data_IF_594386516587
#
_entry.id   IF_594386516587
#
_cell.length_a   1.000
_cell.length_b   1.000
_cell.length_c   1.000
_cell.angle_alpha   90.00
_cell.angle_beta   90.00
_cell.angle_gamma   90.00
#
_symmetry.space_group_name_H-M   'P 1'
#
loop_
_entity.id
_entity.type
_entity.pdbx_description
1 polymer ?
#
# COMPACT_ATOMS: atom_id res chain seq x y z
N UNK A 1 20.91 -18.53 1.12
CA UNK A 1 22.29 -18.35 0.40
C UNK A 1 21.92 -18.81 -1.00
N UNK A 2 21.81 -20.41 -1.71
CA UNK A 2 21.43 -20.31 -3.01
C UNK A 2 20.20 -19.64 -3.64
N UNK A 3 19.52 -18.95 -2.99
CA UNK A 3 18.44 -18.28 -3.96
C UNK A 3 18.83 -17.10 -4.22
N UNK A 4 20.29 -16.38 -3.76
CA UNK A 4 20.93 -15.17 -4.34
C UNK A 4 21.92 -15.61 -5.33
N UNK A 5 22.50 -16.72 -5.44
CA UNK A 5 23.59 -16.94 -6.39
C UNK A 5 23.36 -16.25 -7.65
N UNK A 6 22.22 -16.18 -8.46
CA UNK A 6 22.12 -15.52 -9.63
C UNK A 6 21.93 -14.24 -9.60
N UNK A 7 21.84 -13.62 -8.37
CA UNK A 7 21.20 -12.14 -7.96
C UNK A 7 22.66 -11.32 -7.55
N UNK A 8 23.04 -10.44 -9.11
CA UNK A 8 23.71 -9.13 -8.72
C UNK A 8 23.02 -8.10 -7.78
N UNK A 9 23.37 -7.86 -6.31
CA UNK A 9 22.71 -6.24 -5.57
C UNK A 9 24.00 -5.12 -6.18
N UNK A 10 23.22 -4.28 -6.93
CA UNK A 10 23.78 -2.93 -7.20
C UNK A 10 23.45 -2.19 -5.85
N UNK A 11 24.38 -0.79 -6.08
CA UNK A 11 23.82 0.37 -4.99
C UNK A 11 23.04 1.63 -5.65
N UNK A 12 23.04 1.63 -7.05
CA UNK A 12 22.44 2.59 -7.67
C UNK A 12 21.55 2.18 -8.54
N UNK A 13 20.09 2.79 -7.68
CA UNK A 13 19.19 2.46 -9.25
C UNK A 13 19.02 2.76 -10.48
N UNK A 14 20.04 3.40 -11.04
CA UNK A 14 20.40 3.56 -12.13
C UNK A 14 20.70 2.26 -13.36
N UNK A 15 21.42 1.28 -12.32
CA UNK A 15 22.40 0.26 -13.04
C UNK A 15 21.08 -0.90 -12.71
N UNK A 16 20.65 -1.03 -11.92
CA UNK A 16 19.29 -2.07 -11.60
C UNK A 16 18.10 -2.64 -12.58
N UNK A 17 18.26 -3.85 -13.45
CA UNK A 17 17.21 -4.43 -14.11
C UNK A 17 15.59 -4.03 -13.30
N UNK A 18 15.74 -4.81 -12.04
CA UNK A 18 14.37 -5.12 -11.06
C UNK A 18 14.63 -4.39 -9.77
N UNK A 19 13.98 -3.25 -9.35
CA UNK A 19 13.84 -2.52 -8.25
C UNK A 19 13.05 -3.67 -7.17
N UNK A 20 13.60 -3.80 -6.36
CA UNK A 20 12.56 -5.03 -4.94
C UNK A 20 11.92 -4.13 -3.78
N UNK A 21 11.03 -3.52 -3.84
CA UNK A 21 10.71 -2.67 -2.69
C UNK A 21 10.15 -3.37 -1.84
N UNK A 22 10.96 -3.67 -0.36
CA UNK A 22 9.72 -4.17 0.64
C UNK A 22 9.29 -3.02 1.43
N UNK A 23 7.87 -2.93 1.61
CA UNK A 23 7.36 -1.83 2.03
C UNK A 23 6.81 -2.30 3.40
N UNK A 24 7.16 -1.96 4.12
CA UNK A 24 7.31 -2.66 5.70
C UNK A 24 6.33 -0.82 6.22
N UNK A 25 5.35 -0.55 5.92
CA UNK A 25 4.69 0.40 7.18
C UNK A 25 3.99 0.19 8.30
N UNK A 26 3.96 1.57 9.40
CA UNK A 26 3.84 0.94 10.43
C UNK A 26 2.67 2.45 11.18
N UNK A 27 1.79 2.28 11.17
CA UNK A 27 0.44 3.46 11.92
C UNK A 27 1.73 3.67 13.48
N UNK A 28 1.78 4.88 13.09
CA UNK A 28 2.83 5.53 14.66
C UNK A 28 2.14 5.18 15.69
N UNK A 29 2.80 6.04 16.80
CA UNK A 29 2.40 6.13 17.85
C UNK A 29 0.65 6.26 18.04
N UNK A 30 -0.35 6.71 17.18
CA UNK A 30 -1.58 7.03 16.83
C UNK A 30 -2.43 5.64 17.53
N UNK A 31 -2.05 4.69 17.04
CA UNK A 31 -2.89 3.55 17.74
C UNK A 31 -3.32 3.59 19.16
N UNK A 32 -2.79 4.45 19.93
CA UNK A 32 -2.87 4.44 21.14
C UNK A 32 -3.28 5.84 21.61
N UNK A 33 -3.03 7.15 20.88
CA UNK A 33 -2.89 8.59 21.52
C UNK A 33 -4.00 9.42 20.91
N UNK A 34 -4.88 8.51 20.12
CA UNK A 34 -6.03 9.36 19.40
C UNK A 34 -7.31 8.44 18.60
N UNK A 35 -7.82 8.33 19.60
CA UNK A 35 -9.37 7.38 19.10
C UNK A 35 -10.04 7.45 18.30
N UNK A 36 -10.04 6.55 17.34
CA UNK A 36 -10.45 6.73 15.59
C UNK A 36 -10.09 7.52 14.57
N UNK A 37 -8.90 7.76 15.04
CA UNK A 37 -7.69 7.98 13.94
C UNK A 37 -6.49 7.06 13.79
N UNK A 38 -6.60 6.97 12.18
CA UNK A 38 -5.37 5.91 11.81
C UNK A 38 -5.24 6.30 10.47
N UNK A 39 -3.90 6.76 10.56
CA UNK A 39 -2.95 7.08 9.14
C UNK A 39 -3.03 5.79 8.01
N UNK A 40 -3.83 5.52 7.11
CA UNK A 40 -2.99 4.15 6.09
C UNK A 40 -2.62 4.67 5.20
N UNK A 41 -2.27 5.49 4.88
CA UNK A 41 -1.80 6.16 3.85
C UNK A 41 -0.09 5.92 3.78
N UNK A 42 0.33 5.30 2.92
CA UNK A 42 2.06 5.42 3.27
C UNK A 42 2.57 6.39 2.34
N UNK A 43 3.09 6.71 3.49
CA UNK A 43 3.66 8.22 3.53
C UNK A 43 5.08 9.09 4.72
N UNK A 44 5.73 9.90 3.89
CA UNK A 44 6.83 10.64 5.10
C UNK A 44 6.63 11.69 5.35
N UNK A 45 6.52 12.49 6.54
CA UNK A 45 6.15 13.70 7.14
C UNK A 45 4.84 14.49 6.18
N UNK A 46 4.28 13.71 5.94
CA UNK A 46 2.75 14.30 5.52
C UNK A 46 1.68 15.12 6.77
N UNK A 47 1.59 16.23 6.18
CA UNK A 47 0.83 17.33 7.01
C UNK A 47 -0.64 16.44 7.05
N UNK A 48 -1.44 15.99 8.29
CA UNK A 48 -2.18 15.37 8.74
C UNK A 48 -3.28 16.37 10.07
N UNK A 49 -4.48 16.64 9.40
CA UNK A 49 -5.29 16.77 10.62
C UNK A 49 -5.40 16.24 11.81
N UNK A 50 -5.35 17.14 12.93
CA UNK A 50 -5.47 16.02 13.71
C UNK A 50 -7.30 15.83 13.64
N UNK A 51 -7.67 15.25 15.08
CA UNK A 51 -9.29 14.86 15.18
C UNK A 51 -9.62 14.85 16.73
N UNK A 52 -10.54 15.08 16.71
CA UNK A 52 -11.33 15.60 17.93
C UNK A 52 -11.91 14.14 18.90
N UNK A 53 -11.79 14.68 20.14
CA UNK A 53 -13.01 12.71 20.81
C UNK A 53 -14.00 12.34 19.59
N UNK A 54 -14.59 13.16 18.99
CA UNK A 54 -15.34 12.68 18.05
C UNK A 54 -14.78 12.05 16.93
N UNK A 55 -13.57 11.80 16.79
CA UNK A 55 -12.83 11.94 15.79
C UNK A 55 -13.22 12.69 14.00
N UNK A 56 -14.03 14.31 14.52
CA UNK A 56 -13.68 15.07 13.34
C UNK A 56 -12.59 15.97 13.36
N UNK A 57 -12.25 16.35 12.28
CA UNK A 57 -11.02 17.19 11.68
C UNK A 57 -10.50 18.72 12.68
N UNK A 58 -9.61 18.56 13.20
CA UNK A 58 -9.62 20.10 14.12
C UNK A 58 -8.29 20.88 13.00
N UNK A 59 -8.28 22.24 13.02
CA UNK A 59 -7.41 23.13 12.45
C UNK A 59 -5.94 22.73 12.73
N UNK A 60 -5.70 22.01 13.38
CA UNK A 60 -4.34 21.88 14.28
C UNK A 60 -3.93 20.63 13.47
N UNK A 61 -2.57 20.44 12.97
CA UNK A 61 -2.45 19.64 12.36
C UNK A 61 -0.84 19.28 13.12
N UNK A 62 -0.55 17.83 12.54
CA UNK A 62 1.03 17.03 12.81
C UNK A 62 1.73 16.40 11.27
N UNK A 63 2.55 16.14 11.70
CA UNK A 63 3.38 15.39 11.10
C UNK A 63 3.37 13.87 10.79
N UNK A 64 2.79 13.37 10.03
CA UNK A 64 2.69 11.62 9.85
C UNK A 64 3.68 10.82 9.47
N UNK A 65 4.25 10.01 9.42
CA UNK A 65 4.96 9.34 9.02
C UNK A 65 4.86 7.60 9.55
N UNK A 66 4.18 7.49 8.18
CA UNK A 66 3.93 5.28 8.27
C UNK A 66 5.15 4.47 7.87
N UNK A 67 5.56 5.30 7.38
CA UNK A 67 7.14 4.78 6.04
C UNK A 67 8.19 5.46 5.76
N UNK A 68 9.25 5.54 6.87
CA UNK A 68 10.58 6.32 6.51
C UNK A 68 11.20 5.94 5.02
N UNK A 69 11.88 6.72 4.46
CA UNK A 69 11.75 6.73 2.88
C UNK A 69 10.89 6.82 1.76
N UNK A 70 9.43 6.38 2.20
CA UNK A 70 8.32 6.84 1.32
C UNK A 70 9.14 7.89 0.06
N UNK A 71 9.44 8.63 0.90
CA UNK A 71 9.44 9.72 -0.10
C UNK A 71 10.92 9.60 -1.12
N UNK A 72 11.68 8.38 -1.02
CA UNK A 72 12.49 8.21 -2.16
C UNK A 72 12.10 7.28 -3.17
N UNK A 73 10.75 6.37 -2.77
CA UNK A 73 10.20 5.61 -3.90
C UNK A 73 10.32 5.90 -4.86
N UNK A 74 9.67 6.79 -5.41
CA UNK A 74 9.54 7.72 -6.96
C UNK A 74 10.86 7.98 -7.69
N UNK A 75 11.55 8.42 -6.66
CA UNK A 75 13.00 8.84 -7.38
C UNK A 75 13.67 6.99 -7.44
N UNK A 76 13.76 6.20 -6.85
CA UNK A 76 13.96 5.12 -7.37
C UNK A 76 13.22 4.72 -8.50
N UNK A 77 11.85 4.09 -8.41
CA UNK A 77 11.52 3.75 -9.30
C UNK A 77 11.45 4.34 -10.94
N UNK A 78 11.41 6.29 -10.91
CA UNK A 78 12.31 7.01 -12.18
C UNK A 78 13.73 6.66 -12.65
N UNK A 79 14.37 6.14 -11.77
CA UNK A 79 15.67 5.60 -12.24
C UNK A 79 15.65 4.55 -12.61
N UNK A 80 15.07 3.66 -12.25
CA UNK A 80 15.03 2.49 -12.49
C UNK A 80 14.03 2.12 -14.20
N UNK A 81 13.10 2.91 -14.22
CA UNK A 81 12.43 2.85 -15.47
C UNK A 81 12.87 3.83 -16.21
N UNK A 82 13.84 4.88 -16.20
CA UNK A 82 14.43 5.33 -16.96
C UNK A 82 15.35 4.50 -17.93
N UNK A 83 15.51 3.04 -17.93
CA UNK A 83 16.37 2.59 -18.47
C UNK A 83 16.11 1.13 -19.04
N UNK A 84 14.65 1.08 -18.72
CA UNK A 84 13.95 -0.23 -19.10
C UNK A 84 13.92 -1.30 -18.01
N UNK A 85 14.18 -0.89 -16.86
CA UNK A 85 13.85 -1.72 -15.43
C UNK A 85 12.42 -1.70 -15.06
N UNK A 86 12.25 -2.79 -14.18
CA UNK A 86 11.27 -3.00 -13.62
C UNK A 86 11.30 -2.90 -12.28
N UNK A 87 10.05 -2.48 -12.05
CA UNK A 87 9.60 -1.94 -10.30
C UNK A 87 9.15 -3.41 -9.43
N UNK A 88 8.85 -4.00 -8.80
CA UNK A 88 8.74 -5.11 -8.10
C UNK A 88 8.19 -4.70 -6.53
N UNK A 89 6.73 -4.49 -6.04
CA UNK A 89 6.92 -3.98 -5.05
C UNK A 89 6.41 -5.08 -3.94
N UNK A 90 6.19 -5.04 -2.77
CA UNK A 90 6.21 -6.05 -1.69
C UNK A 90 5.49 -5.41 -0.43
N UNK A 91 3.96 -5.49 -0.30
CA UNK A 91 3.51 -4.46 1.01
C UNK A 91 3.83 -5.60 1.86
N UNK A 92 3.80 -5.22 3.31
CA UNK A 92 3.57 -6.01 4.51
C UNK A 92 2.18 -5.21 5.23
N UNK A 93 1.12 -6.04 4.96
CA UNK A 93 -0.32 -5.43 5.78
C UNK A 93 -0.96 -6.54 6.44
N UNK A 94 0.02 -5.76 8.03
CA UNK A 94 -1.45 -6.21 8.64
C UNK A 94 -2.30 -4.99 9.08
N UNK A 95 -2.73 -3.97 8.59
CA UNK A 95 -3.90 -3.18 8.10
C UNK A 95 -4.12 -3.23 6.71
N UNK A 96 -5.18 -2.61 6.35
CA UNK A 96 -5.83 -2.08 5.03
C UNK A 96 -5.12 -0.97 4.63
N UNK A 97 -3.66 -0.84 4.47
CA UNK A 97 -2.96 0.21 3.93
C UNK A 97 -3.58 0.64 2.59
N UNK A 98 -3.51 2.26 2.32
CA UNK A 98 -3.77 2.92 1.36
C UNK A 98 -2.60 2.61 0.09
N UNK A 99 -2.73 1.79 -0.68
CA UNK A 99 -1.75 1.69 -1.37
C UNK A 99 -1.27 2.18 -2.79
N UNK A 100 -2.28 3.48 -3.28
CA UNK A 100 -2.03 4.09 -4.20
C UNK A 100 -0.46 4.91 -4.80
N UNK A 101 0.20 5.10 -3.89
CA UNK A 101 1.30 5.81 -3.64
C UNK A 101 2.01 4.72 -4.29
N UNK A 102 2.34 3.28 -4.17
CA UNK A 102 3.08 2.72 -4.13
C UNK A 102 2.62 1.79 -5.55
N UNK A 103 1.38 1.71 -6.10
CA UNK A 103 0.74 0.79 -7.19
C UNK A 103 1.41 1.76 -8.23
N UNK A 104 1.15 3.12 -8.25
CA UNK A 104 2.01 4.02 -9.19
C UNK A 104 2.63 4.00 -9.35
N UNK A 105 3.71 3.36 -8.89
CA UNK A 105 5.46 3.54 -9.27
C UNK A 105 5.40 1.92 -9.44
N UNK A 106 4.53 0.41 -9.26
CA UNK A 106 5.50 -0.34 -9.20
C UNK A 106 4.96 -0.74 -10.46
N UNK A 107 5.68 -1.88 -11.35
CA UNK A 107 5.25 -2.68 -12.47
C UNK A 107 4.19 -4.20 -11.60
N UNK A 108 4.76 -4.62 -10.83
CA UNK A 108 3.84 -5.86 -9.84
C UNK A 108 3.84 -5.15 -8.78
N UNK A 109 2.85 -5.81 -8.25
CA UNK A 109 2.34 -5.30 -6.86
C UNK A 109 2.22 -7.13 -5.57
N UNK A 110 2.88 -7.10 -4.90
CA UNK A 110 2.87 -8.10 -4.11
C UNK A 110 2.21 -8.09 -2.50
N UNK A 111 1.27 -8.43 -1.71
CA UNK A 111 0.90 -8.10 -0.51
C UNK A 111 1.18 -9.80 0.47
N UNK A 112 1.95 -9.50 1.44
CA UNK A 112 2.52 -10.06 2.79
C UNK A 112 2.01 -9.22 3.60
N UNK A 113 1.63 -10.69 4.75
CA UNK A 113 0.75 -10.80 6.15
C UNK A 113 1.92 -10.97 7.00
N UNK A 114 2.81 -10.35 7.19
CA UNK A 114 4.04 -10.47 8.10
C UNK A 114 5.05 -12.08 7.52
N UNK A 115 4.56 -11.92 6.36
CA UNK A 115 5.21 -13.49 5.81
C UNK A 115 6.61 -13.19 5.19
N UNK A 116 7.53 -14.77 5.68
CA UNK A 116 8.74 -14.79 5.66
C UNK A 116 9.55 -14.17 4.20
N UNK A 117 10.48 -13.53 4.10
CA UNK A 117 11.27 -12.87 3.02
C UNK A 117 11.22 -13.97 1.87
N UNK A 118 11.64 -15.26 2.21
CA UNK A 118 12.12 -16.22 1.61
C UNK A 118 11.08 -16.44 0.61
N UNK A 119 9.86 -16.63 0.99
CA UNK A 119 8.48 -16.94 0.68
C UNK A 119 8.26 -16.00 0.02
N UNK A 120 8.23 -14.48 0.01
CA UNK A 120 7.96 -13.59 -0.70
C UNK A 120 8.91 -13.78 -1.93
N UNK A 121 9.94 -14.00 -1.87
CA UNK A 121 11.00 -14.30 -2.78
C UNK A 121 10.79 -15.44 -4.00
N UNK A 122 9.78 -16.76 -3.47
CA UNK A 122 9.73 -17.41 -3.70
C UNK A 122 8.44 -17.22 -5.12
N UNK A 123 7.60 -16.56 -4.62
CA UNK A 123 6.55 -16.05 -5.05
C UNK A 123 7.18 -15.15 -6.72
N UNK A 124 7.87 -14.11 -6.06
CA UNK A 124 8.73 -13.32 -7.56
C UNK A 124 9.61 -13.67 -8.41
N UNK A 125 10.32 -14.93 -7.80
CA UNK A 125 10.79 -15.33 -8.58
C UNK A 125 10.43 -16.56 -9.83
N UNK A 126 9.06 -16.69 -9.33
CA UNK A 126 8.20 -17.85 -10.03
C UNK A 126 7.81 -19.45 -9.60
N UNK A 127 8.84 -18.89 -8.23
CA UNK A 127 9.14 -20.74 -7.98
C UNK A 127 7.68 -21.13 -7.10
N UNK A 128 7.09 -20.13 -6.21
CA UNK A 128 5.32 -20.98 -6.04
C UNK A 128 4.52 -19.54 -6.45
N UNK A 129 3.57 -20.64 -7.44
CA UNK A 129 2.45 -19.63 -7.46
C UNK A 129 1.24 -19.39 -6.45
N UNK A 130 1.22 -18.28 -5.95
CA UNK A 130 0.11 -18.14 -5.31
C UNK A 130 -1.44 -18.15 -5.64
N UNK A 131 -1.98 -19.16 -4.80
CA UNK A 131 -3.56 -19.30 -5.35
C UNK A 131 -4.53 -18.52 -4.71
N UNK A 132 -4.41 -17.97 -3.33
CA UNK A 132 -5.43 -17.83 -2.46
C UNK A 132 -5.38 -15.90 -3.32
N UNK A 133 -6.75 -15.63 -2.88
CA UNK A 133 -7.36 -14.09 -2.69
C UNK A 133 -6.94 -13.42 -1.26
N UNK A 134 -7.19 -12.23 -1.72
CA UNK A 134 -6.43 -11.40 -0.49
C UNK A 134 -7.84 -11.52 0.59
N UNK A 135 -8.13 -11.57 1.40
CA UNK A 135 -8.52 -11.69 3.14
C UNK A 135 -9.53 -10.43 2.69
N UNK A 136 -8.45 -9.36 2.31
CA UNK A 136 -9.00 -7.87 2.22
C UNK A 136 -9.66 -6.72 0.98
N UNK A 137 -10.33 -6.08 0.79
CA UNK A 137 -9.95 -5.05 -0.20
C UNK A 137 -9.09 -4.39 -0.05
N UNK A 138 -7.91 -3.66 -0.40
CA UNK A 138 -6.88 -2.69 -0.04
C UNK A 138 -7.16 -1.01 -0.94
N UNK A 139 -7.90 -0.13 -0.12
CA UNK A 139 -8.01 1.02 -0.53
C UNK A 139 -7.02 1.73 -2.03
N UNK A 140 -7.31 2.44 -2.61
CA UNK A 140 -6.35 3.10 -3.25
C UNK A 140 -5.87 4.47 -2.53
N UNK A 141 -6.61 5.19 -2.14
CA UNK A 141 -6.69 6.03 -1.08
C UNK A 141 -7.80 6.93 -0.79
N UNK A 142 -8.07 7.77 -0.15
CA UNK A 142 -8.77 8.33 0.49
C UNK A 142 -10.29 8.34 -0.41
N UNK A 143 -9.68 8.54 -1.49
CA UNK A 143 -10.74 8.73 -2.44
C UNK A 143 -12.13 8.00 -2.92
N UNK A 144 -11.70 6.79 -2.41
CA UNK A 144 -12.42 5.37 -2.10
C UNK A 144 -13.36 4.90 -1.16
N UNK A 145 -13.34 5.47 0.07
CA UNK A 145 -13.93 5.87 1.11
C UNK A 145 -14.68 6.82 1.07
N UNK A 146 -16.07 5.72 1.20
CA UNK A 146 -17.55 6.27 1.44
C UNK A 146 -17.99 7.10 2.81
N UNK A 147 -17.95 8.50 2.93
CA UNK A 147 -18.50 9.18 3.89
C UNK A 147 -19.91 9.87 3.69
N UNK A 148 -20.75 10.11 4.08
CA UNK A 148 -21.91 10.80 4.56
C UNK A 148 -21.28 12.43 4.73
N UNK A 149 -22.19 13.47 4.28
CA UNK A 149 -22.31 14.98 4.94
C UNK A 149 -21.83 15.03 6.35
N UNK A 150 -21.72 14.26 6.97
CA UNK A 150 -20.67 14.28 8.61
C UNK A 150 -19.55 13.85 8.73
N UNK A 151 -19.39 13.02 7.34
CA UNK A 151 -18.32 12.16 7.66
C UNK A 151 -18.33 10.93 8.37
N UNK A 152 -19.15 10.79 8.12
CA UNK A 152 -19.56 9.17 8.88
C UNK A 152 -19.02 8.62 8.02
N UNK A 153 -18.86 7.24 8.03
CA UNK A 153 -18.71 6.15 7.23
C UNK A 153 -20.08 5.60 7.21
N UNK A 154 -20.53 5.47 5.45
CA UNK A 154 -21.74 4.50 5.50
C UNK A 154 -21.89 3.51 4.17
N UNK A 155 -20.70 3.06 3.97
CA UNK A 155 -20.50 1.51 2.99
C UNK A 155 -21.36 0.28 3.45
N UNK A 156 -21.68 0.18 3.54
CA UNK A 156 -22.03 -1.82 4.00
C UNK A 156 -21.35 -2.74 3.69
N UNK A 157 -20.10 -2.14 2.88
CA UNK A 157 -19.14 -3.13 2.52
C UNK A 157 -18.17 -3.74 3.32
N UNK A 158 -17.13 -4.84 2.94
CA UNK A 158 -16.23 -5.36 3.72
C UNK A 158 -15.48 -4.55 4.08
N UNK A 159 -14.83 -3.26 3.78
CA UNK A 159 -13.96 -2.42 5.13
C UNK A 159 -15.48 -1.43 5.02
N UNK A 160 -15.30 -1.09 6.03
CA UNK A 160 -16.30 0.23 6.63
C UNK A 160 -15.67 1.44 6.07
N UNK A 161 -16.96 2.21 4.68
CA UNK A 161 -16.27 3.30 4.44
C UNK A 161 -15.85 3.29 2.98
N UNK A 162 -15.62 1.64 2.25
CA UNK A 162 -15.45 1.48 0.77
C UNK A 162 -16.62 0.92 0.54
N UNK A 163 -16.73 1.78 -1.13
CA UNK A 163 -18.17 1.49 -1.62
C UNK A 163 -17.23 0.65 -2.83
N UNK A 164 -17.21 -0.23 -2.50
CA UNK A 164 -16.90 -1.29 -3.66
C UNK A 164 -16.84 -1.36 -4.79
N UNK A 165 -18.04 -1.67 -5.13
CA UNK A 165 -18.45 -1.32 -6.38
C UNK A 165 -18.29 -0.37 -7.55
N UNK A 166 -18.21 0.70 -6.68
CA UNK A 166 -17.86 1.58 -7.40
C UNK A 166 -16.92 2.42 -7.94
N UNK A 167 -15.73 1.89 -6.84
CA UNK A 167 -14.69 1.73 -7.29
C UNK A 167 -13.26 1.20 -8.27
N UNK A 168 -13.99 -0.23 -8.35
CA UNK A 168 -13.16 -1.24 -8.95
C UNK A 168 -12.84 -1.03 -10.32
N UNK A 169 -11.70 -1.06 -10.61
CA UNK A 169 -11.71 -1.07 -12.15
C UNK A 169 -12.48 -2.36 -12.66
N UNK A 170 -13.07 -2.24 -14.15
CA UNK A 170 -13.80 -3.05 -14.88
C UNK A 170 -13.01 -4.58 -14.95
N UNK A 171 -11.78 -4.63 -14.63
CA UNK A 171 -10.66 -5.91 -14.62
C UNK A 171 -10.97 -6.99 -13.78
N UNK A 172 -11.12 -5.90 -12.66
CA UNK A 172 -12.07 -6.63 -11.13
C UNK A 172 -13.37 -6.59 -10.80
N UNK A 173 -13.89 -6.55 -12.22
CA UNK A 173 -15.39 -7.17 -11.80
C UNK A 173 -15.70 -8.00 -12.76
N UNK A 174 -17.20 -9.09 -11.96
CA UNK A 174 -17.81 -10.39 -12.71
C UNK A 174 -18.33 -9.64 -14.06
N UNK A 175 -18.70 -10.40 -14.55
CA UNK A 175 -19.97 -10.46 -16.14
C UNK A 175 -20.93 -9.42 -15.25
N UNK A 176 -21.67 -9.50 -13.93
CA UNK A 176 -22.51 -8.26 -14.04
C UNK A 176 -22.16 -7.43 -13.14
N UNK A 177 -20.70 -6.68 -13.47
CA UNK A 177 -19.97 -5.79 -12.77
C UNK A 177 -19.87 -5.67 -11.19
N UNK A 178 -20.06 -6.47 -10.32
CA UNK A 178 -19.91 -6.86 -9.15
C UNK A 178 -18.50 -7.02 -8.79
N UNK A 179 -17.75 -6.37 -8.25
CA UNK A 179 -16.40 -6.86 -7.70
C UNK A 179 -16.18 -8.15 -6.92
N UNK A 180 -14.94 -9.12 -7.41
CA UNK A 180 -14.78 -10.05 -6.36
C UNK A 180 -14.45 -10.14 -5.43
#
# INVERSE_FOLDING_TARGET
REMLDEVVVVDNPAEAEIALLMVSPQSGAYFNATPGYLELDICEDKTVCNVDESGKPTAETHKETTLVGANRISGIAEAVHAHGGKVVSNINCPLAWEVGSIEKVSDALTVGFDTYPSATLDVIFGRFAPVGKLPLTLPKGDEVLAVNADGVCISPNDVPGYVKDAYMPDSMKDENGKAY
#
